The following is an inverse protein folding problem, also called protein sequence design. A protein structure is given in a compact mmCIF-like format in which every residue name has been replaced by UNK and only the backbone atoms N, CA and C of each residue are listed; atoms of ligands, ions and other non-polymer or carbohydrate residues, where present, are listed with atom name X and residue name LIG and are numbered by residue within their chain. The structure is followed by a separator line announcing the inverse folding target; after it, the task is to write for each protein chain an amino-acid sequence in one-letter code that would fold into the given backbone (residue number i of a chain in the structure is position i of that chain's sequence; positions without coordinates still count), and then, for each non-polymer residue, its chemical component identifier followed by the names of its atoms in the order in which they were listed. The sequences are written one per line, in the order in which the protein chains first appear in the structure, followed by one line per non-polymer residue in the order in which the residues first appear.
data_IF_331707612956
#
_entry.id   IF_331707612956
#
_cell.length_a   1.000
_cell.length_b   1.000
_cell.length_c   1.000
_cell.angle_alpha   90.00
_cell.angle_beta   90.00
_cell.angle_gamma   90.00
#
_symmetry.space_group_name_H-M   'P 1'
#
loop_
_entity.id
_entity.type
_entity.pdbx_description
1 polymer ?
#
# COMPACT_ATOMS: atom_id res chain seq x y z
N UNK A 1 2.94 24.17 8.21
CA UNK A 1 3.50 22.66 7.33
C UNK A 1 5.04 22.23 8.01
N UNK A 2 4.75 20.61 8.49
CA UNK A 2 5.88 20.30 9.27
C UNK A 2 7.16 20.06 8.39
N UNK A 3 8.07 19.60 8.53
CA UNK A 3 9.26 19.16 7.66
C UNK A 3 9.16 18.06 7.69
N UNK A 4 9.24 17.61 6.17
CA UNK A 4 9.30 16.29 5.97
C UNK A 4 10.57 16.19 5.50
N UNK A 5 11.58 15.18 6.09
CA UNK A 5 13.42 14.79 5.44
C UNK A 5 13.14 14.21 4.11
N UNK A 6 13.61 14.55 3.45
CA UNK A 6 13.76 13.84 1.95
C UNK A 6 14.10 12.42 2.29
N UNK A 7 13.04 11.47 1.30
CA UNK A 7 13.04 10.40 1.57
C UNK A 7 12.39 9.57 2.37
N UNK A 8 11.62 10.75 2.88
CA UNK A 8 10.30 10.22 4.06
C UNK A 8 9.39 10.44 3.43
N UNK A 9 8.02 9.74 3.70
CA UNK A 9 7.00 9.58 3.09
C UNK A 9 5.96 10.31 4.89
N UNK A 10 4.69 11.10 4.40
CA UNK A 10 3.91 11.10 5.90
C UNK A 10 2.96 9.63 5.54
N UNK A 11 2.15 9.87 6.68
CA UNK A 11 1.52 8.56 6.87
C UNK A 11 0.25 8.38 5.85
N UNK A 12 -0.07 9.76 5.31
CA UNK A 12 -1.19 10.75 4.62
C UNK A 12 -0.41 10.14 3.08
N UNK A 13 0.94 10.56 2.28
CA UNK A 13 0.97 10.08 1.57
C UNK A 13 1.12 8.80 1.36
N UNK A 14 1.37 7.81 1.99
CA UNK A 14 1.41 6.80 2.29
C UNK A 14 -0.08 5.78 2.16
N UNK A 15 -0.55 6.14 2.97
CA UNK A 15 -2.48 5.87 2.52
C UNK A 15 -2.72 6.18 1.18
N UNK A 16 -2.36 7.21 0.34
CA UNK A 16 -3.27 7.78 -0.82
C UNK A 16 -1.91 6.57 -1.56
N UNK A 17 -0.97 6.63 -1.43
CA UNK A 17 -0.28 5.23 -2.71
C UNK A 17 -0.87 4.26 -2.46
N UNK A 18 -1.55 4.06 -0.89
CA UNK A 18 -2.31 2.51 -0.86
C UNK A 18 -3.46 2.16 -1.86
N UNK A 19 -3.98 3.79 -0.88
CA UNK A 19 -5.00 3.30 -1.84
C UNK A 19 -5.46 3.62 -3.40
N UNK A 20 -4.15 4.18 -4.02
CA UNK A 20 -3.93 4.70 -5.48
C UNK A 20 -3.87 3.23 -6.25
N UNK A 21 -2.84 2.39 -5.35
CA UNK A 21 -2.40 1.39 -5.94
C UNK A 21 -3.99 -0.05 -5.69
N UNK A 22 -4.76 0.14 -4.95
CA UNK A 22 -5.60 -0.46 -4.95
C UNK A 22 -7.11 -0.78 -5.78
N UNK A 23 -6.80 0.40 -5.86
CA UNK A 23 -8.27 1.10 -6.90
C UNK A 23 -8.08 2.27 -7.49
N UNK A 24 -7.28 2.38 -8.60
CA UNK A 24 -6.88 3.50 -9.61
C UNK A 24 -7.89 3.95 -10.27
N UNK A 25 -8.93 2.98 -10.36
CA UNK A 25 -9.99 3.67 -11.36
C UNK A 25 -10.72 4.79 -10.12
N UNK A 26 -11.33 4.27 -9.25
CA UNK A 26 -12.03 4.89 -8.14
C UNK A 26 -11.09 6.39 -7.55
N UNK A 27 -9.86 6.45 -7.50
CA UNK A 27 -9.45 7.54 -7.10
C UNK A 27 -9.30 8.42 -8.24
N UNK A 28 -9.06 8.35 -9.55
CA UNK A 28 -9.24 8.97 -10.60
C UNK A 28 -10.36 9.49 -10.56
N UNK A 29 -11.79 8.72 -10.81
CA UNK A 29 -12.59 9.25 -11.57
C UNK A 29 -13.29 10.37 -9.86
N UNK A 30 -12.66 9.82 -8.66
CA UNK A 30 -13.31 10.75 -7.28
C UNK A 30 -12.47 12.33 -7.60
N UNK A 31 -10.96 12.03 -8.18
CA UNK A 31 -10.34 13.41 -8.34
C UNK A 31 -11.16 14.27 -9.73
N UNK A 32 -11.53 13.43 -10.53
CA UNK A 32 -11.75 14.55 -11.65
C UNK A 32 -13.27 14.89 -11.32
N UNK A 33 -13.60 14.26 -9.99
CA UNK A 33 -15.36 14.57 -9.59
C UNK A 33 -15.37 15.74 -8.15
N UNK A 34 -14.23 16.03 -8.24
CA UNK A 34 -14.07 17.14 -6.69
C UNK A 34 -14.62 18.14 -7.25
N UNK A 35 -14.05 18.76 -8.72
CA UNK A 35 -14.69 20.51 -8.70
C UNK A 35 -15.97 20.48 -8.68
N UNK A 36 -16.64 19.16 -9.53
CA UNK A 36 -18.33 19.32 -10.19
C UNK A 36 -18.73 19.44 -8.37
N UNK A 37 -18.72 18.57 -7.47
CA UNK A 37 -19.47 18.66 -5.80
C UNK A 37 -19.24 19.60 -5.16
N UNK A 38 -18.29 19.97 -5.35
CA UNK A 38 -17.72 21.27 -4.59
C UNK A 38 -19.03 22.75 -5.55
N UNK A 39 -18.71 22.75 -6.46
CA UNK A 39 -20.33 23.12 -7.35
C UNK A 39 -21.39 23.04 -6.71
N UNK A 40 -21.61 22.13 -7.33
CA UNK A 40 -23.10 21.51 -6.15
C UNK A 40 -23.15 21.84 -5.04
N UNK A 41 -22.53 21.70 -4.24
CA UNK A 41 -21.86 21.72 -2.76
C UNK A 41 -22.63 23.21 -2.42
N UNK A 42 -21.94 24.09 -3.56
CA UNK A 42 -21.97 25.42 -2.99
C UNK A 42 -23.53 26.08 -3.82
N UNK A 43 -23.95 25.64 -4.77
CA UNK A 43 -25.61 26.12 -5.31
C UNK A 43 -25.73 25.56 -4.26
N UNK A 44 -26.41 23.76 -3.58
CA UNK A 44 -27.01 23.75 -2.52
C UNK A 44 -27.11 24.78 -1.64
N UNK A 45 -25.87 24.77 -0.77
CA UNK A 45 -25.40 26.32 0.46
C UNK A 45 -26.34 27.13 -0.44
N UNK A 46 -26.00 28.18 -1.28
CA UNK A 46 -27.01 29.02 -1.83
C UNK A 46 -28.70 28.70 -2.17
N UNK A 47 -28.92 27.87 -2.11
CA UNK A 47 -30.24 27.75 -2.20
C UNK A 47 -31.19 27.05 -1.14
N UNK A 48 -30.18 26.61 0.08
CA UNK A 48 -30.77 27.06 1.59
C UNK A 48 -30.67 28.31 2.10
N UNK A 49 -29.78 28.96 1.82
CA UNK A 49 -29.10 30.35 2.16
C UNK A 49 -30.55 31.52 1.77
N UNK A 50 -31.28 31.11 0.22
CA UNK A 50 -32.07 32.03 -0.01
C UNK A 50 -33.51 31.94 0.70
N UNK A 51 -33.44 30.47 0.70
CA UNK A 51 -35.09 30.06 1.35
C UNK A 51 -34.96 30.33 3.24
N UNK A 52 -34.08 30.24 3.70
CA UNK A 52 -33.98 30.90 4.94
C UNK A 52 -34.05 32.42 5.28
N UNK A 53 -33.21 32.72 4.50
CA UNK A 53 -33.40 34.43 4.17
C UNK A 53 -34.99 35.27 4.18
N UNK A 54 -35.63 34.16 3.16
CA UNK A 54 -37.22 34.10 2.70
C UNK A 54 -37.71 34.31 4.27
N UNK A 55 -37.53 33.27 4.99
CA UNK A 55 -38.37 32.64 5.81
C UNK A 55 -38.48 33.91 7.17
N UNK A 56 -37.20 34.22 7.24
CA UNK A 56 -36.71 35.86 8.16
C UNK A 56 -37.84 37.33 7.37
N UNK A 57 -37.83 37.21 5.97
CA UNK A 57 -38.08 38.52 5.40
C UNK A 57 -39.51 37.92 5.01
N UNK A 58 -40.75 38.64 6.19
CA UNK A 58 -41.53 38.07 5.90
C UNK A 58 -42.61 39.41 5.12
N UNK A 59 -41.96 39.64 3.74
CA UNK A 59 -42.51 40.27 3.07
C UNK A 59 -43.50 39.49 1.63
N UNK A 60 -44.49 39.38 2.32
CA UNK A 60 -45.43 39.30 1.26
C UNK A 60 -45.61 39.66 -0.10
N UNK A 61 -45.88 38.94 -0.90
CA UNK A 61 -46.01 39.27 -2.44
C UNK A 61 -45.23 38.68 -3.55
N UNK A 62 -44.33 38.50 -3.13
CA UNK A 62 -43.38 38.50 -4.52
C UNK A 62 -43.14 36.90 -5.22
N UNK A 63 -43.93 36.79 -6.32
CA UNK A 63 -43.74 35.60 -6.56
C UNK A 63 -42.75 34.51 -6.63
N UNK A 64 -42.90 33.59 -6.04
CA UNK A 64 -41.27 32.91 -5.48
C UNK A 64 -40.53 32.43 -7.02
N UNK A 65 -39.24 32.92 -7.51
CA UNK A 65 -38.75 32.56 -8.61
C UNK A 65 -38.58 30.93 -8.28
N UNK A 66 -39.17 30.20 -9.23
CA UNK A 66 -38.99 28.60 -9.34
C UNK A 66 -37.59 27.97 -8.49
N UNK A 67 -37.87 26.86 -7.25
CA UNK A 67 -36.54 26.73 -6.71
C UNK A 67 -36.00 26.04 -8.36
N UNK A 68 -34.47 26.41 -8.20
CA UNK A 68 -33.37 26.07 -9.34
C UNK A 68 -33.57 24.35 -9.57
N UNK A 69 -34.39 23.77 -10.01
CA UNK A 69 -34.49 22.28 -9.95
C UNK A 69 -32.94 21.69 -10.18
N UNK A 70 -32.49 20.94 -9.95
CA UNK A 70 -31.32 20.01 -10.17
C UNK A 70 -31.97 19.11 -11.30
N UNK A 71 -31.59 19.62 -12.09
CA UNK A 71 -32.50 18.38 -13.37
C UNK A 71 -32.30 16.81 -12.88
N UNK A 72 -33.52 15.83 -13.24
CA UNK A 72 -33.15 14.60 -12.16
C UNK A 72 -31.59 13.90 -13.02
N UNK A 73 -31.07 14.08 -14.04
CA UNK A 73 -29.12 13.92 -14.28
C UNK A 73 -28.41 14.42 -13.43
N UNK A 74 -28.70 15.82 -12.62
CA UNK A 74 -27.77 16.30 -11.70
C UNK A 74 -28.19 15.41 -10.08
N UNK A 75 -29.04 15.21 -10.03
CA UNK A 75 -29.39 14.59 -9.12
C UNK A 75 -29.48 12.90 -9.26
N UNK A 76 -29.64 12.17 -10.16
CA UNK A 76 -28.70 11.44 -10.14
C UNK A 76 -26.85 11.13 -10.34
N UNK A 77 -26.36 12.12 -10.84
CA UNK A 77 -25.10 12.10 -10.72
C UNK A 77 -24.43 12.68 -9.09
N UNK A 78 -25.28 13.49 -8.53
CA UNK A 78 -24.71 13.50 -7.14
C UNK A 78 -24.88 11.99 -6.79
N UNK A 79 -25.79 11.04 -6.62
CA UNK A 79 -25.89 10.12 -5.89
C UNK A 79 -24.79 9.06 -6.47
N UNK A 80 -24.57 9.07 -7.48
CA UNK A 80 -23.48 8.22 -8.34
C UNK A 80 -22.16 8.47 -7.33
N UNK A 81 -21.57 9.89 -7.03
CA UNK A 81 -20.58 10.27 -6.81
C UNK A 81 -20.42 9.90 -5.47
N UNK A 82 -21.65 10.20 -4.91
CA UNK A 82 -21.38 9.86 -3.18
C UNK A 82 -21.41 8.46 -2.93
N UNK A 83 -21.83 7.56 -3.69
CA UNK A 83 -21.71 5.87 -3.49
C UNK A 83 -20.24 5.55 -4.33
N UNK A 84 -19.00 6.31 -5.33
CA UNK A 84 -18.48 6.73 -5.09
C UNK A 84 -17.05 6.98 -3.79
N UNK A 85 -17.61 7.63 -3.26
CA UNK A 85 -16.46 8.48 -2.28
C UNK A 85 -17.37 7.40 -0.99
N UNK A 86 -18.59 6.32 -0.73
CA UNK A 86 -17.97 5.65 -0.21
C UNK A 86 -17.55 4.23 -0.27
N UNK A 87 -17.48 3.97 -1.66
CA UNK A 87 -16.30 3.27 -1.90
C UNK A 87 -15.24 3.25 -1.86
N UNK A 88 -14.64 4.66 -1.91
CA UNK A 88 -13.06 5.19 -1.77
C UNK A 88 -12.91 5.17 -0.43
N UNK A 89 -13.85 5.46 0.86
CA UNK A 89 -13.84 5.74 2.04
C UNK A 89 -13.20 4.02 2.48
N UNK A 90 -14.14 2.76 1.67
CA UNK A 90 -14.36 1.39 2.19
C UNK A 90 -12.52 1.28 2.28
N UNK A 91 -12.49 1.04 0.98
CA UNK A 91 -10.70 1.53 0.33
C UNK A 91 -10.01 1.94 1.44
N UNK A 92 -9.96 3.15 1.38
CA UNK A 92 -9.25 3.87 2.69
C UNK A 92 -8.92 3.39 3.86
N UNK A 93 -10.09 2.77 4.48
CA UNK A 93 -10.29 1.89 5.65
C UNK A 93 -9.64 0.87 5.81
N UNK A 94 -9.34 -0.01 4.56
CA UNK A 94 -8.82 -1.04 4.65
C UNK A 94 -7.05 -0.53 4.41
N UNK A 95 -7.02 0.20 3.18
CA UNK A 95 -5.30 0.64 3.38
C UNK A 95 -5.06 1.38 4.76
N UNK A 96 -5.46 1.37 5.99
CA UNK A 96 -4.92 2.03 6.98
C UNK A 96 -4.77 0.61 7.63
N UNK A 97 -5.86 -0.03 7.53
CA UNK A 97 -5.56 -1.80 8.34
C UNK A 97 -4.07 -2.13 7.76
N UNK A 98 -3.65 -2.33 7.12
CA UNK A 98 -2.64 -2.94 6.45
C UNK A 98 -1.94 -2.38 6.83
N UNK A 99 -1.51 -1.12 6.51
CA UNK A 99 -0.38 0.10 6.74
C UNK A 99 -0.23 -0.50 8.66
N UNK A 100 -1.25 -0.31 9.20
CA UNK A 100 -1.35 -0.33 10.57
C UNK A 100 -0.22 -1.74 10.84
N UNK A 101 -1.23 -2.75 10.26
CA UNK A 101 -0.30 -4.25 10.06
C UNK A 101 0.74 -4.39 10.16
N UNK A 102 1.04 -3.94 8.92
CA UNK A 102 2.30 -3.75 8.73
C UNK A 102 3.59 -3.05 9.66
N UNK A 103 3.10 -2.05 10.22
CA UNK A 103 3.87 -1.43 11.22
C UNK A 103 4.03 -2.43 12.26
N UNK A 104 2.93 -3.04 12.34
CA UNK A 104 3.15 -4.21 13.68
C UNK A 104 3.65 -4.87 14.09
N UNK A 105 3.87 -5.85 12.47
CA UNK A 105 4.28 -7.21 12.49
C UNK A 105 6.16 -6.36 11.98
N UNK A 106 6.43 -4.97 11.59
CA UNK A 106 7.89 -4.88 11.71
C UNK A 106 8.38 -4.86 10.51
N UNK A 107 7.29 -5.26 9.05
CA UNK A 107 7.64 -5.11 7.63
C UNK A 107 7.82 -3.61 7.37
N UNK A 108 7.55 -2.29 8.08
CA UNK A 108 7.72 -1.03 7.77
C UNK A 108 8.38 -0.48 9.51
N UNK A 109 8.67 0.28 9.53
CA UNK A 109 9.78 1.02 10.38
C UNK A 109 8.97 2.44 10.04
N UNK A 110 8.19 2.63 11.39
CA UNK A 110 7.92 4.45 11.37
C UNK A 110 8.76 4.96 12.29
N UNK A 111 8.66 6.10 12.21
CA UNK A 111 9.66 7.36 13.02
C UNK A 111 9.02 8.38 13.11
N UNK A 112 9.10 9.28 14.12
CA UNK A 112 9.14 10.78 14.69
C UNK A 112 9.86 11.71 14.46
N UNK A 113 10.01 12.62 14.50
CA UNK A 113 11.34 13.81 14.72
C UNK A 113 11.30 14.47 16.01
N UNK A 114 12.02 14.50 16.92
CA UNK A 114 11.82 14.78 17.98
C UNK A 114 12.36 16.49 18.61
N UNK A 115 12.12 16.96 19.32
CA UNK A 115 12.67 18.08 19.62
C UNK A 115 14.05 18.59 18.97
N UNK A 116 14.87 17.87 18.61
CA UNK A 116 16.24 18.08 18.11
C UNK A 116 16.23 17.83 16.70
N UNK A 117 15.35 17.72 15.82
CA UNK A 117 15.34 17.10 14.52
C UNK A 117 15.53 15.96 14.25
N UNK A 118 15.66 15.04 15.14
CA UNK A 118 16.25 13.60 15.48
C UNK A 118 15.39 12.64 14.90
N UNK A 119 15.21 11.83 13.64
CA UNK A 119 14.66 10.48 13.88
C UNK A 119 14.60 9.32 14.92
N UNK A 120 13.37 9.48 15.31
CA UNK A 120 13.37 8.23 16.32
C UNK A 120 12.39 7.06 16.13
N UNK A 121 12.44 5.94 15.82
CA UNK A 121 11.72 4.90 15.58
C UNK A 121 11.15 4.70 16.68
N UNK A 122 9.30 4.29 16.08
CA UNK A 122 8.29 3.99 16.58
C UNK A 122 7.93 2.66 16.97
N UNK A 123 8.36 1.78 18.07
CA UNK A 123 8.44 0.40 18.54
C UNK A 123 7.39 -0.29 17.84
N UNK A 124 7.05 -1.49 17.46
CA UNK A 124 5.50 -2.37 16.93
C UNK A 124 4.90 -2.65 17.35
N UNK A 125 5.02 -2.81 18.60
CA UNK A 125 3.98 -3.00 19.80
C UNK A 125 3.42 -1.56 19.67
N UNK A 126 3.46 -0.67 19.76
CA UNK A 126 2.32 0.60 19.77
C UNK A 126 1.93 0.65 18.55
N UNK A 127 1.92 -0.16 17.54
CA UNK A 127 1.02 0.08 16.37
C UNK A 127 -0.18 -1.55 16.68
N UNK A 128 0.36 -2.15 17.18
CA UNK A 128 -0.58 -3.06 17.56
C UNK A 128 -2.08 -3.09 18.37
N UNK A 129 -2.22 -1.39 18.48
CA UNK A 129 -3.19 -1.15 19.58
C UNK A 129 -4.21 -0.51 18.64
N UNK A 130 -5.68 -0.46 19.13
CA UNK A 130 -6.58 0.61 18.64
C UNK A 130 -5.66 2.17 18.57
N UNK A 131 -4.64 2.70 19.10
CA UNK A 131 -4.50 4.08 19.32
C UNK A 131 -3.20 3.79 18.13
N UNK A 132 -2.61 2.69 17.77
CA UNK A 132 -2.07 2.49 16.45
C UNK A 132 -3.02 2.80 15.30
N UNK A 133 -3.95 2.21 14.87
CA UNK A 133 -5.24 2.36 14.15
C UNK A 133 -5.40 3.84 13.97
N UNK A 134 -5.81 4.52 15.41
CA UNK A 134 -5.92 5.97 15.31
C UNK A 134 -5.10 7.21 15.03
N UNK A 135 -3.78 6.89 14.98
CA UNK A 135 -2.66 7.06 14.66
C UNK A 135 -2.17 7.38 13.17
N UNK A 136 -2.49 6.48 12.77
CA UNK A 136 -2.51 5.96 10.96
C UNK A 136 -3.65 6.93 10.89
N UNK A 137 -5.18 6.79 10.90
CA UNK A 137 -6.28 7.74 10.63
C UNK A 137 -5.82 9.26 11.08
N UNK A 138 -5.42 9.52 12.20
CA UNK A 138 -4.79 11.11 12.73
C UNK A 138 -3.82 11.75 11.67
N UNK A 139 -2.85 10.89 11.45
CA UNK A 139 -1.34 10.96 10.88
C UNK A 139 -0.69 11.46 12.08
N UNK A 140 -0.59 11.59 13.32
CA UNK A 140 -0.03 11.93 14.27
C UNK A 140 0.06 10.89 15.35
N UNK A 141 1.46 11.08 15.98
CA UNK A 141 1.40 10.55 17.53
C UNK A 141 0.29 10.74 18.24
N UNK A 142 -0.48 9.52 18.58
CA UNK A 142 -1.40 9.52 20.17
C UNK A 142 -1.13 9.39 21.32
N UNK A 143 0.37 8.97 21.69
CA UNK A 143 0.33 8.16 22.02
C UNK A 143 1.51 8.97 23.68
N UNK A 144 1.96 8.40 24.67
CA UNK A 144 2.67 9.66 25.25
C UNK A 144 3.21 8.49 26.33
N UNK A 145 4.79 9.07 26.66
CA UNK A 145 4.87 8.33 28.30
C UNK A 145 6.27 7.72 27.76
N UNK A 146 7.26 7.80 28.52
CA UNK A 146 8.65 7.71 28.77
C UNK A 146 9.89 8.37 28.61
N UNK A 147 11.00 8.58 28.75
CA UNK A 147 12.21 9.23 27.83
C UNK A 147 11.96 8.11 26.36
N UNK A 148 12.33 9.09 25.18
CA UNK A 148 12.38 8.83 24.20
C UNK A 148 10.91 8.42 23.39
N UNK A 149 9.46 9.00 24.45
CA UNK A 149 9.12 8.60 23.66
C UNK A 149 8.32 9.82 22.34
N UNK A 150 7.71 9.48 21.95
CA UNK A 150 7.05 11.04 20.46
C UNK A 150 6.40 11.87 21.09
N UNK A 151 6.78 13.22 20.61
CA UNK A 151 5.85 14.23 21.55
C UNK A 151 4.28 14.00 20.72
N UNK A 152 3.37 14.32 21.52
CA UNK A 152 1.75 13.94 21.08
C UNK A 152 1.60 15.02 20.03
N UNK A 153 1.12 14.52 18.93
CA UNK A 153 0.55 15.56 17.63
C UNK A 153 2.49 15.42 17.05
N UNK A 154 3.08 14.72 16.66
CA UNK A 154 4.08 14.48 16.28
C UNK A 154 3.56 13.73 14.97
N UNK A 155 4.30 14.33 13.62
CA UNK A 155 3.65 13.42 12.24
C UNK A 155 4.77 12.73 12.46
N UNK A 156 4.30 11.32 11.44
CA UNK A 156 5.16 10.25 11.66
C UNK A 156 5.21 9.81 10.12
N UNK A 157 6.62 9.90 9.96
CA UNK A 157 7.48 9.11 8.53
C UNK A 157 7.77 8.25 8.51
N UNK A 158 7.66 7.40 7.20
CA UNK A 158 8.14 6.03 6.51
C UNK A 158 9.10 6.31 5.72
N UNK A 159 10.27 5.56 5.86
CA UNK A 159 11.62 5.83 5.06
C UNK A 159 10.54 5.17 3.51
N UNK A 160 10.53 6.18 2.18
CA UNK A 160 10.12 6.07 1.05
C UNK A 160 10.31 4.82 0.15
N UNK A 161 11.83 4.40 0.51
CA UNK A 161 12.30 3.31 -0.17
C UNK A 161 11.50 1.89 0.18
N UNK A 162 11.74 2.04 1.68
CA UNK A 162 11.06 0.48 2.38
C UNK A 162 9.60 0.87 1.97
N UNK A 163 8.71 1.83 1.97
CA UNK A 163 7.35 1.22 1.85
C UNK A 163 7.09 1.26 0.12
N UNK A 164 7.67 1.74 -0.59
CA UNK A 164 7.63 1.31 -1.98
C UNK A 164 7.92 0.10 -2.26
N UNK A 165 8.92 -0.90 -1.60
CA UNK A 165 9.34 -1.99 -1.36
C UNK A 165 7.92 -2.95 -1.04
N UNK A 166 7.69 -2.66 0.04
CA UNK A 166 6.51 -3.10 1.02
C UNK A 166 5.29 -2.82 -0.16
N UNK A 167 4.68 -1.57 -0.88
CA UNK A 167 3.67 -1.67 -1.64
C UNK A 167 3.34 -2.93 -2.86
N UNK A 168 4.49 -2.76 -3.17
CA UNK A 168 5.09 -3.12 -4.82
C UNK A 168 4.95 -4.94 -4.50
N UNK A 169 3.62 -5.32 -5.22
CA UNK A 169 3.21 -6.87 -5.04
C UNK A 169 4.21 -7.56 -5.29
N UNK A 170 4.06 -9.02 -4.25
CA UNK A 170 5.25 -9.76 -4.21
C UNK A 170 5.96 -10.37 -5.28
N UNK A 171 7.28 -9.83 -5.53
CA UNK A 171 7.36 -9.33 -7.56
C UNK A 171 6.73 -10.85 -7.68
N UNK A 172 6.00 -10.94 -8.99
CA UNK A 172 6.25 -12.14 -10.00
C UNK A 172 7.35 -12.45 -10.69
N UNK A 173 8.14 -13.05 -9.96
CA UNK A 173 9.70 -13.42 -10.07
C UNK A 173 10.11 -12.78 -11.58
N UNK A 174 10.80 -11.57 -11.55
CA UNK A 174 10.89 -10.87 -12.78
C UNK A 174 11.25 -12.17 -14.02
N UNK A 175 11.34 -11.94 -15.10
CA UNK A 175 11.65 -13.06 -15.86
C UNK A 175 13.12 -12.66 -16.04
N UNK A 176 14.35 -11.73 -15.63
CA UNK A 176 15.43 -11.60 -15.41
C UNK A 176 15.60 -12.66 -14.17
N UNK A 177 14.93 -12.20 -12.82
CA UNK A 177 15.65 -13.07 -11.57
C UNK A 177 15.64 -14.58 -11.96
N UNK A 178 14.60 -14.63 -12.70
CA UNK A 178 14.29 -16.49 -12.79
C UNK A 178 15.53 -16.67 -14.45
N UNK A 179 15.57 -16.03 -15.35
CA UNK A 179 17.24 -16.00 -16.48
C UNK A 179 18.25 -16.39 -15.77
N UNK A 180 18.53 -15.06 -14.70
CA UNK A 180 19.64 -15.55 -13.66
C UNK A 180 19.61 -16.84 -12.91
N UNK A 181 18.30 -16.92 -12.33
CA UNK A 181 18.74 -18.52 -11.34
C UNK A 181 18.74 -19.67 -13.09
N UNK A 182 18.22 -19.33 -13.66
CA UNK A 182 18.87 -20.68 -14.87
C UNK A 182 20.37 -20.92 -15.06
N UNK A 183 21.02 -19.62 -15.40
CA UNK A 183 22.20 -19.69 -15.55
C UNK A 183 23.00 -20.22 -14.52
N UNK A 184 22.96 -19.34 -13.62
CA UNK A 184 23.64 -19.93 -12.09
C UNK A 184 23.22 -21.38 -11.80
N UNK A 185 22.20 -21.61 -12.12
CA UNK A 185 22.25 -23.19 -12.01
C UNK A 185 22.63 -24.11 -12.92
N UNK A 186 22.96 -23.86 -14.35
CA UNK A 186 23.43 -24.70 -15.25
C UNK A 186 25.10 -24.43 -14.95
N UNK A 187 25.29 -23.54 -14.79
CA UNK A 187 26.84 -23.18 -14.38
C UNK A 187 27.43 -24.47 -12.81
N UNK A 188 26.65 -24.13 -11.89
CA UNK A 188 26.72 -25.26 -10.81
C UNK A 188 26.49 -26.83 -11.55
N UNK A 189 25.62 -26.94 -12.20
CA UNK A 189 25.17 -28.67 -12.87
C UNK A 189 26.32 -28.57 -13.84
N UNK A 190 27.55 -27.81 -14.61
CA UNK A 190 28.33 -28.30 -15.00
C UNK A 190 29.41 -28.25 -15.00
N UNK A 191 29.67 -27.54 -13.71
CA UNK A 191 30.79 -27.95 -12.63
C UNK A 191 30.82 -29.33 -12.28
N UNK A 192 28.98 -29.91 -12.03
CA UNK A 192 29.46 -31.09 -11.03
C UNK A 192 28.54 -32.00 -11.70
N UNK A 193 28.89 -32.56 -13.10
CA UNK A 193 28.11 -33.30 -13.76
C UNK A 193 27.32 -34.85 -13.65
N UNK A 194 28.14 -34.94 -12.68
CA UNK A 194 28.05 -36.86 -12.42
C UNK A 194 27.57 -37.02 -10.64
N UNK A 195 27.86 -36.11 -9.85
CA UNK A 195 27.52 -35.45 -8.39
C UNK A 195 26.66 -34.45 -8.42
N UNK A 196 25.15 -34.73 -8.61
CA UNK A 196 24.17 -33.93 -8.38
C UNK A 196 23.99 -33.90 -7.00
N UNK A 197 23.79 -32.23 -6.31
CA UNK A 197 23.45 -31.81 -5.01
C UNK A 197 21.89 -31.99 -5.16
N UNK A 198 21.17 -31.78 -3.61
CA UNK A 198 19.79 -32.60 -3.53
C UNK A 198 19.47 -30.47 -3.67
N UNK A 199 17.87 -30.38 -4.46
CA UNK A 199 17.32 -29.40 -4.50
C UNK A 199 17.15 -28.61 -3.39
N UNK A 200 17.07 -29.25 -2.34
CA UNK A 200 17.25 -28.18 -0.72
C UNK A 200 18.45 -28.02 -0.36
N UNK A 201 19.46 -28.51 -0.57
CA UNK A 201 21.17 -28.03 -0.25
C UNK A 201 21.15 -26.81 -1.65
N UNK A 202 20.78 -26.90 -2.48
CA UNK A 202 21.25 -25.78 -3.69
C UNK A 202 19.96 -25.02 -3.72
N UNK A 203 19.02 -25.07 -2.84
CA UNK A 203 17.93 -23.61 -2.36
C UNK A 203 18.88 -22.99 -1.30
N UNK A 204 19.29 -23.82 -0.44
CA UNK A 204 19.82 -23.22 1.00
C UNK A 204 21.22 -22.23 0.62
N UNK A 205 21.96 -22.95 -0.75
CA UNK A 205 23.02 -22.35 -1.16
C UNK A 205 22.72 -21.15 -2.19
N UNK A 206 21.76 -20.66 -2.48
CA UNK A 206 21.14 -19.32 -3.84
C UNK A 206 21.61 -17.82 -2.76
N UNK A 207 22.26 -17.59 -3.89
CA UNK A 207 22.90 -15.97 -3.73
C UNK A 207 21.55 -15.10 -3.07
N UNK A 208 22.40 -14.27 -2.53
CA UNK A 208 21.13 -13.43 -1.73
C UNK A 208 20.11 -13.04 -2.82
N UNK A 209 20.79 -12.35 -4.01
CA UNK A 209 19.94 -11.74 -4.86
C UNK A 209 18.67 -12.92 -5.71
N UNK A 210 18.74 -13.84 -5.56
CA UNK A 210 18.11 -15.31 -5.89
C UNK A 210 17.16 -16.13 -4.83
N UNK A 211 17.06 -15.48 -3.17
CA UNK A 211 16.62 -16.27 -2.40
C UNK A 211 15.12 -16.19 -2.26
N UNK A 212 14.32 -14.50 -2.93
CA UNK A 212 13.08 -14.22 -2.83
C UNK A 212 12.33 -15.39 -4.31
N UNK A 213 13.34 -16.26 -4.71
CA UNK A 213 12.19 -16.87 -5.68
C UNK A 213 11.42 -18.51 -5.33
N UNK A 214 10.45 -18.54 -5.58
CA UNK A 214 9.49 -19.49 -5.54
C UNK A 214 9.95 -20.93 -5.00
N UNK A 215 8.80 -21.66 -5.07
CA UNK A 215 9.11 -23.10 -5.34
C UNK A 215 8.89 -23.47 -6.38
N UNK A 216 7.52 -22.76 -7.12
CA UNK A 216 7.51 -23.20 -8.66
C UNK A 216 8.58 -22.37 -9.55
N UNK A 217 8.31 -21.35 -9.33
CA UNK A 217 9.77 -20.94 -10.05
C UNK A 217 11.39 -21.44 -9.76
N UNK A 218 11.60 -22.21 -8.87
CA UNK A 218 12.88 -22.53 -8.81
C UNK A 218 12.83 -24.02 -9.25
N UNK A 219 11.59 -24.56 -9.15
CA UNK A 219 11.39 -25.79 -9.70
C UNK A 219 11.30 -25.82 -11.75
N UNK A 220 10.67 -24.83 -12.39
CA UNK A 220 10.51 -24.72 -13.54
C UNK A 220 12.19 -24.02 -14.47
N UNK A 221 12.97 -23.19 -13.12
CA UNK A 221 14.58 -22.94 -13.15
C UNK A 221 14.97 -24.05 -13.56
N UNK A 222 15.14 -24.81 -12.23
CA UNK A 222 15.79 -26.17 -12.32
C UNK A 222 15.77 -26.76 -13.28
N UNK A 223 14.40 -27.10 -13.81
CA UNK A 223 14.39 -28.20 -15.09
C UNK A 223 14.75 -27.42 -16.30
N UNK A 224 14.98 -26.51 -16.45
CA UNK A 224 14.94 -25.86 -17.74
C UNK A 224 17.23 -25.57 -18.00
N UNK A 225 17.50 -25.44 -16.36
CA UNK A 225 18.84 -25.65 -16.26
C UNK A 225 19.62 -26.67 -16.38
N UNK A 226 18.79 -28.42 -16.08
CA UNK A 226 19.21 -29.69 -16.57
C UNK A 226 18.93 -29.90 -18.03
N UNK A 227 18.38 -29.05 -18.75
CA UNK A 227 18.17 -29.33 -20.21
C UNK A 227 19.55 -28.16 -20.58
N UNK A 228 19.92 -27.10 -20.17
CA UNK A 228 20.85 -26.58 -20.40
C UNK A 228 22.51 -26.73 -20.49
N UNK A 229 22.60 -27.37 -18.82
CA UNK A 229 23.80 -28.06 -18.58
C UNK A 229 24.70 -29.40 -18.98
N UNK A 230 22.74 -30.17 -19.81
CA UNK A 230 22.91 -31.53 -20.16
C UNK A 230 23.40 -32.79 -18.79
N UNK A 231 23.30 -31.92 -17.74
CA UNK A 231 23.78 -32.89 -16.49
C UNK A 231 22.58 -33.80 -16.30
N UNK A 232 22.09 -34.93 -17.29
CA UNK A 232 21.05 -35.85 -16.99
C UNK A 232 20.66 -36.16 -15.35
N UNK A 233 22.27 -36.33 -14.61
CA UNK A 233 22.31 -37.31 -13.02
C UNK A 233 21.03 -36.05 -12.19
N UNK A 234 21.28 -34.76 -12.79
CA UNK A 234 20.35 -33.58 -11.94
C UNK A 234 19.00 -33.92 -12.15
N UNK A 235 18.20 -34.84 -12.89
CA UNK A 235 16.65 -34.74 -13.53
C UNK A 235 16.85 -35.66 -12.53
N UNK A 236 16.73 -36.40 -11.57
CA UNK A 236 16.68 -37.64 -10.46
C UNK A 236 16.16 -37.28 -9.45
N UNK A 237 15.29 -37.10 -9.42
CA UNK A 237 14.41 -36.78 -7.86
C UNK A 237 14.96 -37.91 -7.01
N UNK A 238 15.98 -37.55 -6.15
CA UNK A 238 16.88 -38.35 -4.91
C UNK A 238 16.24 -39.33 -4.73
N UNK A 239 15.88 -40.56 -5.45
CA UNK A 239 15.59 -41.66 -5.03
C UNK A 239 16.41 -42.33 -3.81
N UNK A 240 16.31 -41.83 -2.66
CA UNK A 240 16.16 -42.34 -1.46
C UNK A 240 16.59 -43.87 -1.81
N UNK A 241 18.37 -44.02 -1.67
CA UNK A 241 18.42 -45.47 -1.66
C UNK A 241 18.25 -46.38 -0.30
N UNK A 242 17.20 -47.08 -0.05
CA UNK A 242 16.72 -47.53 0.71
C UNK A 242 17.99 -48.43 1.47
N UNK A 243 18.51 -48.11 2.61
CA UNK A 243 19.73 -49.31 2.98
C UNK A 243 18.76 -50.51 3.03
N UNK A 244 19.82 -51.26 2.38
CA UNK A 244 19.96 -52.98 2.61
C UNK A 244 20.61 -53.52 3.61
#
# INVERSE_FOLDING_TARGET
MAYVPRGYLTLSEALAKITEHRAPELTEEVRLSEPVMRLLDFQDRMARGIRAARSLSNIGGLPSPPPPMLTDDKAARLEELRRLQEQLRTVEKAAARDLQQALGEGDLAAHFLDAHGTLQPIPPEQWRTDRGLQAVRAERTLWTGGPGAPPLGAPILLEEKAFIRWLAPPQAHSQAQETRLIHWLADLMRANPTTPRSKAEVRSSLPSELQGVSDRGFERAWAEAVRLSRATAWRAPGRRKSPR
#
